data_IF_203629901492
#
_entry.id   IF_203629901492
#
_cell.length_a   1.000
_cell.length_b   1.000
_cell.length_c   1.000
_cell.angle_alpha   90.00
_cell.angle_beta   90.00
_cell.angle_gamma   90.00
#
_symmetry.space_group_name_H-M   'P 1'
#
loop_
_entity.id
_entity.type
_entity.pdbx_description
1 polymer ?
#
# COMPACT_ATOMS: atom_id res chain seq x y z
N UNK A 1 11.75 16.58 -9.72
CA UNK A 1 12.70 16.91 -8.66
C UNK A 1 13.36 18.21 -8.64
N UNK A 2 12.44 19.41 -9.34
CA UNK A 2 13.27 20.80 -9.33
C UNK A 2 12.19 21.62 -8.29
N UNK A 3 11.34 20.98 -7.73
CA UNK A 3 10.60 22.10 -6.70
C UNK A 3 11.03 21.99 -5.28
N UNK A 4 11.49 21.27 -4.85
CA UNK A 4 12.27 21.31 -3.76
C UNK A 4 13.74 22.02 -3.37
N UNK A 5 14.23 22.47 -4.57
CA UNK A 5 15.40 23.64 -4.82
C UNK A 5 14.94 24.86 -4.24
N UNK A 6 13.57 25.45 -4.67
CA UNK A 6 13.31 26.66 -4.37
C UNK A 6 12.56 27.12 -2.90
N UNK A 7 12.43 26.78 -2.23
CA UNK A 7 12.31 26.44 -1.20
C UNK A 7 13.25 26.59 0.32
N UNK A 8 14.08 25.73 -0.23
CA UNK A 8 15.85 25.43 0.19
C UNK A 8 16.43 26.97 -0.20
N UNK A 9 16.20 27.52 -1.25
CA UNK A 9 17.29 28.68 -1.52
C UNK A 9 16.38 30.06 -0.84
N UNK A 10 15.06 29.47 -0.92
CA UNK A 10 14.08 30.76 -0.24
C UNK A 10 14.92 31.14 1.63
N UNK A 11 14.42 29.72 2.32
CA UNK A 11 15.42 29.47 3.65
C UNK A 11 16.87 30.21 3.60
N UNK A 12 17.67 29.63 2.45
CA UNK A 12 19.09 30.47 2.13
C UNK A 12 18.69 31.62 2.48
N UNK A 13 18.13 32.46 1.60
CA UNK A 13 18.32 34.03 1.34
C UNK A 13 17.96 34.58 2.50
N UNK A 14 16.87 33.89 3.55
CA UNK A 14 16.17 34.50 4.45
C UNK A 14 17.10 34.30 5.86
N UNK A 15 18.31 32.76 6.00
CA UNK A 15 18.94 33.09 6.48
C UNK A 15 20.46 34.28 6.51
N UNK A 16 20.53 34.41 4.65
CA UNK A 16 21.72 35.17 4.87
C UNK A 16 21.56 36.75 4.73
N UNK A 17 20.40 37.15 4.59
CA UNK A 17 19.92 38.34 4.78
C UNK A 17 19.94 38.67 6.44
N UNK A 18 19.29 37.90 7.32
CA UNK A 18 19.44 37.43 8.74
C UNK A 18 20.67 38.13 9.23
N UNK A 19 21.44 37.13 8.65
CA UNK A 19 22.89 36.91 9.23
C UNK A 19 23.19 38.68 8.67
N UNK A 20 23.07 39.02 7.43
CA UNK A 20 23.73 40.62 6.97
C UNK A 20 23.25 41.68 7.41
N UNK A 21 21.74 41.45 7.98
CA UNK A 21 21.07 42.75 9.33
C UNK A 21 21.96 42.28 10.12
N UNK A 22 22.22 41.70 10.93
CA UNK A 22 22.31 41.19 12.26
C UNK A 22 24.04 42.09 12.04
N UNK A 23 24.89 41.41 11.53
CA UNK A 23 26.10 41.99 11.07
C UNK A 23 26.03 43.67 10.64
N UNK A 24 25.52 43.83 9.92
CA UNK A 24 25.50 45.65 9.90
C UNK A 24 24.83 46.17 11.31
N UNK A 25 23.89 45.78 12.25
CA UNK A 25 23.37 45.84 13.63
C UNK A 25 24.52 46.06 14.46
N UNK A 26 25.65 44.98 14.50
CA UNK A 26 26.55 44.34 15.67
C UNK A 26 27.51 44.60 15.48
N UNK A 27 27.74 45.60 14.43
CA UNK A 27 29.37 46.45 14.54
C UNK A 27 29.53 47.37 14.77
N UNK A 28 28.54 48.38 15.58
CA UNK A 28 28.56 49.69 16.04
C UNK A 28 28.15 49.09 17.72
N UNK A 29 27.48 48.50 18.49
CA UNK A 29 27.35 48.86 19.48
C UNK A 29 27.06 47.17 20.07
N UNK A 30 27.78 47.04 21.76
CA UNK A 30 27.31 45.85 22.37
C UNK A 30 26.42 45.30 23.00
N UNK A 31 25.08 45.36 22.16
CA UNK A 31 23.73 45.04 21.99
C UNK A 31 23.64 43.69 22.26
N UNK A 32 24.23 42.64 22.89
CA UNK A 32 23.93 41.45 22.58
C UNK A 32 23.64 40.91 24.39
N UNK A 33 23.90 41.66 25.15
CA UNK A 33 23.45 41.75 26.25
C UNK A 33 22.51 42.43 27.07
N UNK A 34 21.56 43.54 26.59
CA UNK A 34 21.11 44.53 26.54
C UNK A 34 19.29 43.95 26.38
N UNK A 35 18.14 44.21 26.84
CA UNK A 35 16.77 44.16 26.51
C UNK A 35 16.71 44.62 25.19
N UNK A 36 16.94 45.86 24.33
CA UNK A 36 16.86 45.86 23.38
C UNK A 36 17.49 45.41 22.12
N UNK A 37 18.30 43.81 22.74
CA UNK A 37 18.94 43.12 21.54
C UNK A 37 17.87 42.02 21.92
N UNK A 38 17.80 41.39 22.96
CA UNK A 38 16.29 40.76 23.25
C UNK A 38 15.10 41.06 22.33
N UNK A 39 14.24 41.99 22.44
CA UNK A 39 13.58 42.12 21.88
C UNK A 39 13.20 41.89 19.97
N UNK A 40 14.73 42.50 19.75
CA UNK A 40 15.22 42.21 18.64
C UNK A 40 15.18 41.15 17.66
N UNK A 41 15.96 40.08 18.64
CA UNK A 41 16.08 38.60 18.83
C UNK A 41 14.47 37.90 18.69
N UNK A 42 13.58 38.33 19.25
CA UNK A 42 11.91 37.72 19.68
C UNK A 42 11.03 38.27 18.39
N UNK A 43 11.42 39.34 17.70
CA UNK A 43 10.77 39.92 16.62
C UNK A 43 11.26 39.11 15.21
N UNK A 44 12.42 39.03 15.53
CA UNK A 44 12.99 38.08 13.93
C UNK A 44 12.62 36.99 14.23
N UNK A 45 12.19 36.28 15.59
CA UNK A 45 11.74 34.90 15.73
C UNK A 45 10.11 34.93 15.39
N UNK A 46 9.43 35.54 15.60
CA UNK A 46 8.20 36.12 15.29
C UNK A 46 7.82 36.11 13.97
N UNK A 47 8.73 37.05 13.32
CA UNK A 47 8.75 37.16 11.71
C UNK A 47 8.70 36.01 11.17
N UNK A 48 9.78 34.86 11.78
CA UNK A 48 10.25 33.45 10.69
C UNK A 48 8.92 33.03 11.11
N UNK A 49 8.07 32.60 12.25
CA UNK A 49 7.52 32.44 12.33
C UNK A 49 5.49 32.36 11.52
N UNK A 50 5.55 33.85 11.72
CA UNK A 50 4.30 34.00 10.43
C UNK A 50 4.59 34.09 9.27
N UNK A 51 5.85 33.86 8.46
CA UNK A 51 6.27 33.75 6.95
C UNK A 51 6.66 31.94 6.97
N UNK A 52 6.79 31.07 8.10
CA UNK A 52 6.70 29.83 8.30
C UNK A 52 5.23 29.54 7.79
N UNK A 53 4.20 29.69 8.61
CA UNK A 53 2.65 29.22 8.31
C UNK A 53 2.03 29.25 6.60
N UNK A 54 2.64 30.66 5.99
CA UNK A 54 2.10 30.50 4.49
C UNK A 54 2.78 29.71 3.63
N UNK A 55 4.05 29.44 4.04
CA UNK A 55 5.14 28.43 2.95
C UNK A 55 4.51 27.27 3.40
N UNK A 56 4.67 26.90 4.73
CA UNK A 56 3.78 25.18 5.48
C UNK A 56 2.57 24.86 4.25
N UNK A 57 1.79 25.88 3.91
CA UNK A 57 0.42 25.92 3.18
C UNK A 57 1.04 25.83 1.70
N UNK A 58 1.89 26.50 0.97
CA UNK A 58 1.97 26.63 0.21
C UNK A 58 2.82 25.28 -0.73
N UNK A 59 3.36 24.54 0.71
CA UNK A 59 4.59 23.70 0.83
C UNK A 59 3.58 22.31 0.36
N UNK A 60 2.60 22.10 1.13
CA UNK A 60 1.42 21.28 1.07
C UNK A 60 1.13 21.73 -0.44
N UNK A 61 1.54 21.01 -1.54
CA UNK A 61 0.71 20.73 -2.30
C UNK A 61 -0.21 20.10 -2.04
N UNK A 62 -1.44 20.40 -2.40
CA UNK A 62 -2.75 19.23 -2.60
C UNK A 62 -2.78 18.39 -3.46
N UNK A 63 -1.69 17.37 -2.88
CA UNK A 63 -2.15 15.93 -3.10
C UNK A 63 -2.82 15.66 -1.69
N UNK A 64 -4.41 15.70 -1.50
CA UNK A 64 -5.61 15.19 -0.98
C UNK A 64 -5.45 14.17 -1.90
N UNK A 65 -5.27 13.22 -1.19
CA UNK A 65 -5.64 11.90 -1.46
C UNK A 65 -7.17 11.58 -1.67
N UNK A 66 -7.37 12.56 -2.64
CA UNK A 66 -8.83 11.85 -2.78
C UNK A 66 -9.35 10.55 -3.80
N UNK A 67 -9.27 9.74 -2.92
CA UNK A 67 -10.34 8.75 -3.45
C UNK A 67 -9.68 7.31 -2.66
N UNK A 68 -8.56 7.83 -1.78
CA UNK A 68 -8.07 6.01 -1.45
C UNK A 68 -8.61 5.95 -0.05
N UNK A 69 -9.09 5.02 0.13
CA UNK A 69 -10.18 4.60 1.02
C UNK A 69 -9.03 3.96 2.14
N UNK A 70 -9.53 4.70 3.53
CA UNK A 70 -8.73 4.12 4.67
C UNK A 70 -9.20 2.67 5.30
N UNK A 71 -8.21 1.90 5.35
CA UNK A 71 -8.66 0.06 5.75
C UNK A 71 -7.62 0.31 6.70
N UNK A 72 -8.38 -0.09 8.46
CA UNK A 72 -6.95 -0.42 9.22
C UNK A 72 -6.70 -1.38 9.53
N UNK A 73 -5.40 -2.19 9.98
CA UNK A 73 -5.12 -3.83 9.93
C UNK A 73 -6.19 -4.56 10.54
N UNK A 74 -7.19 -3.70 11.64
CA UNK A 74 -8.12 -4.54 11.83
C UNK A 74 -9.56 -5.00 11.08
N UNK A 75 -9.87 -4.24 10.38
CA UNK A 75 -10.65 -4.11 9.40
C UNK A 75 -10.16 -5.48 8.13
N UNK A 76 -8.92 -5.31 7.81
CA UNK A 76 -8.29 -5.91 6.80
C UNK A 76 -8.40 -7.37 7.15
N UNK A 77 -7.89 -7.84 8.35
CA UNK A 77 -8.51 -8.85 9.08
C UNK A 77 -9.70 -9.85 8.79
N UNK A 78 -10.59 -8.97 9.23
CA UNK A 78 -12.19 -9.39 9.52
C UNK A 78 -12.41 -9.80 7.92
N UNK A 79 -12.18 -9.09 7.16
CA UNK A 79 -12.21 -9.17 5.72
C UNK A 79 -11.43 -10.46 5.13
N UNK A 80 -10.11 -10.37 5.21
CA UNK A 80 -9.76 -11.51 5.05
C UNK A 80 -10.13 -13.17 5.60
N UNK A 81 -10.33 -12.85 6.84
CA UNK A 81 -11.25 -14.10 7.42
C UNK A 81 -12.45 -14.52 7.30
N UNK A 82 -13.45 -13.18 6.45
CA UNK A 82 -14.88 -13.57 6.12
C UNK A 82 -14.57 -14.22 4.79
N UNK A 83 -13.75 -13.88 4.15
CA UNK A 83 -13.09 -14.65 2.19
C UNK A 83 -12.77 -15.92 2.83
N UNK A 84 -11.78 -16.18 3.65
CA UNK A 84 -11.50 -17.71 4.13
C UNK A 84 -12.07 -18.75 4.31
N UNK A 85 -13.37 -17.77 5.24
CA UNK A 85 -14.33 -18.99 5.89
C UNK A 85 -15.55 -18.51 4.57
N UNK A 86 -15.79 -17.97 3.79
CA UNK A 86 -16.82 -18.24 2.60
C UNK A 86 -15.90 -19.43 1.71
N UNK A 87 -14.73 -19.15 1.47
CA UNK A 87 -14.34 -19.72 0.09
C UNK A 87 -14.37 -21.15 1.01
N UNK A 88 -14.15 -21.44 2.12
CA UNK A 88 -14.13 -22.88 2.56
C UNK A 88 -15.39 -23.19 3.05
N UNK A 89 -16.21 -22.64 2.94
CA UNK A 89 -17.69 -23.08 2.86
C UNK A 89 -18.08 -23.09 1.42
N UNK A 90 -17.96 -22.82 0.60
CA UNK A 90 -18.12 -22.94 -0.81
C UNK A 90 -19.08 -21.75 -1.30
N UNK A 91 -19.18 -20.56 -0.52
CA UNK A 91 -20.01 -19.61 -0.90
C UNK A 91 -19.45 -18.49 -2.07
N UNK A 92 -18.45 -18.94 -2.98
CA UNK A 92 -17.77 -18.41 -3.78
C UNK A 92 -18.68 -17.19 -4.25
N UNK A 93 -19.80 -17.57 -4.76
CA UNK A 93 -20.70 -16.41 -5.76
C UNK A 93 -21.34 -15.19 -5.19
N UNK A 94 -21.27 -15.61 -3.53
CA UNK A 94 -21.35 -13.69 -2.51
C UNK A 94 -20.27 -12.97 -2.48
N UNK A 95 -18.88 -13.71 -2.61
CA UNK A 95 -17.66 -12.92 -2.79
C UNK A 95 -17.45 -12.52 -4.28
N UNK A 96 -17.55 -13.30 -5.22
CA UNK A 96 -18.02 -12.57 -6.67
C UNK A 96 -17.91 -10.95 -6.89
N UNK A 97 -19.26 -10.86 -6.28
CA UNK A 97 -19.97 -9.29 -6.12
C UNK A 97 -19.43 -8.51 -5.10
N UNK A 98 -18.70 -8.71 -4.01
CA UNK A 98 -17.90 -8.46 -2.86
C UNK A 98 -16.47 -8.05 -2.95
N UNK A 99 -15.78 -8.46 -3.89
CA UNK A 99 -14.02 -8.39 -4.10
C UNK A 99 -14.12 -8.54 -5.64
N UNK A 100 -12.71 -7.50 -5.45
CA UNK A 100 -12.13 -7.42 -6.95
C UNK A 100 -11.87 -9.00 -7.77
N UNK A 101 -12.23 -9.66 -8.48
CA UNK A 101 -11.87 -10.77 -8.82
C UNK A 101 -12.34 -10.79 -10.72
N UNK A 102 -11.36 -11.79 -10.87
CA UNK A 102 -11.06 -12.42 -12.22
C UNK A 102 -11.67 -13.70 -12.43
N UNK A 103 -12.28 -13.97 -13.56
CA UNK A 103 -13.06 -15.66 -13.64
C UNK A 103 -12.67 -15.79 -15.38
N UNK A 104 -11.87 -17.37 -15.13
CA UNK A 104 -11.66 -17.94 -16.31
C UNK A 104 -12.47 -19.23 -16.29
N UNK A 105 -12.82 -19.62 -17.71
CA UNK A 105 -13.44 -20.61 -18.25
C UNK A 105 -12.44 -21.56 -19.05
N UNK A 106 -12.11 -23.12 -18.68
CA UNK A 106 -10.72 -23.42 -19.66
C UNK A 106 -11.76 -24.83 -20.08
N UNK A 107 -11.70 -25.35 -21.21
CA UNK A 107 -12.16 -26.61 -22.11
C UNK A 107 -10.80 -27.47 -21.80
N UNK A 108 -10.80 -28.68 -21.12
CA UNK A 108 -10.37 -29.49 -20.78
C UNK A 108 -10.93 -30.84 -20.22
N UNK A 109 -10.31 -31.65 -21.74
CA UNK A 109 -10.53 -33.32 -21.91
C UNK A 109 -9.57 -34.11 -21.25
N UNK A 110 -8.77 -33.96 -20.14
CA UNK A 110 -7.51 -34.94 -19.77
C UNK A 110 -8.08 -35.41 -18.26
N UNK A 111 -7.45 -36.61 -17.96
CA UNK A 111 -7.97 -37.29 -16.29
C UNK A 111 -6.67 -36.35 -15.66
N UNK A 112 -5.88 -35.99 -15.82
CA UNK A 112 -4.71 -35.34 -14.88
C UNK A 112 -4.57 -33.65 -15.25
N UNK A 113 -4.80 -32.95 -14.45
CA UNK A 113 -4.12 -31.16 -14.09
C UNK A 113 -2.85 -31.25 -13.40
N UNK A 114 -1.98 -30.84 -13.73
CA UNK A 114 -0.80 -30.30 -12.83
C UNK A 114 -0.80 -28.97 -12.68
N UNK A 115 -0.29 -28.26 -11.55
CA UNK A 115 -0.78 -26.70 -10.95
C UNK A 115 0.78 -26.57 -11.02
N UNK A 116 0.82 -25.19 -11.62
CA UNK A 116 2.95 -24.47 -11.77
C UNK A 116 2.64 -23.01 -11.03
N UNK A 117 2.94 -22.77 -10.47
CA UNK A 117 3.38 -21.58 -9.85
C UNK A 117 4.61 -21.50 -9.79
N UNK A 118 5.18 -20.62 -10.22
CA UNK A 118 6.65 -20.13 -9.98
C UNK A 118 6.85 -18.65 -9.95
N UNK A 119 7.34 -18.56 -8.46
CA UNK A 119 7.94 -17.26 -7.76
C UNK A 119 8.73 -16.92 -6.85
N UNK A 120 9.68 -16.39 -7.02
CA UNK A 120 10.80 -16.67 -5.78
C UNK A 120 10.06 -15.81 -4.30
N UNK A 121 9.12 -15.08 -4.31
CA UNK A 121 9.10 -14.04 -3.33
C UNK A 121 7.27 -13.99 -2.61
N UNK A 122 6.67 -14.88 -3.58
CA UNK A 122 5.10 -14.93 -3.28
C UNK A 122 4.72 -16.26 -3.20
N UNK A 123 3.60 -16.41 -2.04
CA UNK A 123 3.12 -17.86 -2.39
C UNK A 123 1.45 -17.78 -2.80
N UNK A 124 0.93 -18.44 -3.73
CA UNK A 124 -0.60 -18.23 -3.90
C UNK A 124 -1.14 -19.48 -3.16
N UNK A 125 -2.49 -19.47 -2.74
CA UNK A 125 -3.57 -19.82 -1.79
C UNK A 125 -4.85 -20.82 -2.98
N UNK A 126 -4.33 -22.26 -2.99
CA UNK A 126 -5.76 -22.56 -4.32
C UNK A 126 -6.86 -23.13 -3.76
N UNK A 127 -7.38 -23.03 -3.90
CA UNK A 127 -9.25 -23.67 -2.92
C UNK A 127 -9.16 -24.34 -4.02
N UNK A 128 -10.06 -25.57 -4.28
CA UNK A 128 -10.21 -27.08 -5.13
C UNK A 128 -11.79 -26.71 -4.45
N UNK A 129 -12.98 -26.96 -5.63
CA UNK A 129 -13.92 -27.79 -5.41
C UNK A 129 -14.25 -28.24 -6.06
N UNK A 130 -14.65 -29.44 -6.40
CA UNK A 130 -15.06 -30.88 -7.11
C UNK A 130 -16.71 -30.36 -7.53
N UNK A 131 -16.99 -30.08 -8.29
CA UNK A 131 -18.42 -30.36 -9.50
C UNK A 131 -19.03 -31.16 -9.91
N UNK A 132 -19.89 -31.92 -9.69
CA UNK A 132 -20.07 -33.03 -10.66
C UNK A 132 -20.96 -32.49 -11.65
N UNK A 133 -21.18 -31.09 -12.04
CA UNK A 133 -21.80 -30.58 -12.96
C UNK A 133 -21.38 -30.15 -14.03
N UNK A 134 -19.81 -29.94 -13.92
CA UNK A 134 -18.73 -29.77 -14.96
C UNK A 134 -18.05 -30.87 -15.67
N UNK A 135 -18.26 -30.96 -16.69
CA UNK A 135 -18.08 -32.14 -18.05
C UNK A 135 -17.26 -31.48 -18.81
N UNK A 136 -15.94 -31.77 -18.37
CA UNK A 136 -14.70 -31.07 -19.36
C UNK A 136 -14.46 -29.87 -19.39
N UNK A 137 -14.63 -29.00 -18.65
CA UNK A 137 -14.11 -27.75 -18.15
C UNK A 137 -14.13 -28.03 -16.68
N UNK A 138 -12.85 -26.62 -16.61
CA UNK A 138 -12.38 -26.05 -15.36
C UNK A 138 -13.00 -24.60 -15.37
N UNK A 139 -13.35 -23.97 -14.10
CA UNK A 139 -13.40 -22.70 -13.33
C UNK A 139 -12.11 -22.49 -12.77
N UNK A 140 -12.15 -21.04 -12.96
CA UNK A 140 -10.25 -20.19 -12.56
C UNK A 140 -11.35 -19.05 -11.82
N UNK A 141 -11.29 -18.98 -10.60
CA UNK A 141 -11.36 -17.23 -10.15
C UNK A 141 -10.37 -16.60 -9.65
N UNK A 142 -9.88 -15.67 -9.97
CA UNK A 142 -9.10 -15.23 -9.12
C UNK A 142 -9.41 -14.27 -7.68
N UNK A 143 -8.85 -14.40 -6.59
CA UNK A 143 -9.39 -12.71 -5.81
C UNK A 143 -8.00 -11.88 -5.77
N UNK A 144 -8.41 -11.18 -5.88
CA UNK A 144 -7.05 -9.79 -5.99
C UNK A 144 -6.76 -10.08 -4.39
N UNK A 145 -5.44 -9.41 -4.43
CA UNK A 145 -4.69 -9.71 -3.04
C UNK A 145 -5.06 -8.27 -2.52
N UNK A 146 -5.20 -7.79 -1.24
CA UNK A 146 -5.61 -6.63 -0.12
C UNK A 146 -3.99 -6.08 0.01
N UNK A 147 -3.79 -4.84 -0.84
CA UNK A 147 -2.85 -4.10 -0.15
C UNK A 147 -2.68 -2.46 0.30
N UNK A 148 -2.15 -2.87 1.49
CA UNK A 148 -2.65 -1.74 2.86
C UNK A 148 -1.94 -0.89 3.09
N UNK A 149 -0.80 0.20 2.92
CA UNK A 149 0.58 1.03 3.49
C UNK A 149 -0.31 2.30 3.85
N UNK A 150 0.21 2.03 5.14
CA UNK A 150 -0.03 3.48 6.24
C UNK A 150 -1.64 3.75 6.61
N UNK A 151 -2.22 2.44 6.74
CA UNK A 151 -4.29 2.75 6.66
C UNK A 151 -4.35 2.87 5.55
N UNK A 152 -3.49 2.89 4.07
CA UNK A 152 -3.82 3.38 2.81
C UNK A 152 -4.77 1.89 2.01
N UNK A 153 -5.82 2.00 1.54
CA UNK A 153 -5.99 0.96 0.59
C UNK A 153 -5.82 0.78 -1.10
N UNK A 154 -4.51 0.25 -1.14
CA UNK A 154 -3.63 0.52 -2.35
C UNK A 154 -4.10 -0.68 -3.66
N UNK A 155 -5.02 -1.23 -2.74
CA UNK A 155 -5.66 -2.79 -3.70
C UNK A 155 -6.58 -2.52 -5.30
N UNK A 156 -6.33 -1.48 -5.70
CA UNK A 156 -6.43 -1.53 -6.86
C UNK A 156 -5.46 -0.91 -7.92
N UNK A 157 -4.39 -0.67 -7.57
CA UNK A 157 -3.39 -0.17 -7.85
C UNK A 157 -2.41 -1.47 -8.65
N UNK A 158 -2.56 -2.68 -7.62
CA UNK A 158 -2.19 -4.07 -8.18
C UNK A 158 -2.40 -4.24 -9.62
N UNK A 159 -1.46 -5.24 -9.99
CA UNK A 159 -1.26 -5.60 -11.43
C UNK A 159 -2.06 -7.34 -11.63
N UNK A 160 -3.08 -7.42 -12.23
CA UNK A 160 -3.70 -9.32 -11.94
C UNK A 160 -2.61 -10.07 -12.42
N UNK A 161 -2.63 -11.29 -11.65
CA UNK A 161 -1.91 -12.52 -12.69
C UNK A 161 -2.56 -13.22 -13.47
N UNK A 162 -2.19 -13.68 -14.28
CA UNK A 162 -2.30 -14.81 -15.54
C UNK A 162 -2.31 -15.59 -15.37
N UNK A 163 -3.27 -16.68 -15.89
CA UNK A 163 -3.47 -17.74 -15.48
C UNK A 163 -3.82 -18.56 -17.46
N UNK A 164 -2.93 -19.49 -17.47
CA UNK A 164 -3.08 -20.80 -18.66
C UNK A 164 -3.26 -21.80 -18.68
N UNK A 165 -4.25 -22.50 -19.03
CA UNK A 165 -3.65 -23.60 -19.42
C UNK A 165 -3.40 -24.34 -20.93
N UNK A 166 -1.79 -24.97 -20.74
CA UNK A 166 -1.11 -25.67 -21.79
C UNK A 166 -0.25 -26.58 -21.53
N UNK A 167 -1.01 -27.29 -22.08
CA UNK A 167 0.35 -28.90 -22.41
C UNK A 167 -0.06 -29.56 -21.41
N UNK A 168 -1.32 -29.51 -20.28
CA UNK A 168 -2.04 -30.32 -18.96
C UNK A 168 -1.49 -29.92 -17.94
N UNK A 169 -1.15 -28.20 -18.20
CA UNK A 169 -1.04 -27.73 -16.95
C UNK A 169 -1.53 -26.39 -17.15
N UNK A 170 -2.14 -26.03 -15.69
CA UNK A 170 -2.54 -24.59 -15.01
C UNK A 170 -0.93 -23.81 -14.87
N UNK A 171 -1.01 -23.07 -15.61
CA UNK A 171 0.01 -21.95 -15.27
C UNK A 171 -0.01 -20.49 -15.21
N UNK A 172 -0.04 -20.74 -13.34
CA UNK A 172 -0.22 -19.13 -12.64
C UNK A 172 1.02 -18.30 -12.97
N UNK A 173 1.28 -17.24 -13.62
CA UNK A 173 2.20 -16.31 -13.72
C UNK A 173 1.91 -15.01 -12.51
N UNK A 174 3.22 -14.92 -11.82
CA UNK A 174 3.55 -13.76 -11.16
C UNK A 174 2.92 -12.47 -12.22
N UNK A 175 2.44 -11.57 -10.76
CA UNK A 175 1.91 -10.22 -11.95
C UNK A 175 3.04 -9.23 -12.44
N UNK A 176 2.89 -8.37 -12.95
CA UNK A 176 4.16 -7.67 -13.86
C UNK A 176 4.41 -6.40 -12.20
N UNK A 177 5.94 -6.44 -11.56
CA UNK A 177 6.26 -5.61 -10.70
C UNK A 177 5.29 -3.62 -11.02
N UNK A 178 4.71 -3.42 -10.15
CA UNK A 178 4.09 -2.04 -10.09
C UNK A 178 5.19 -1.01 -8.95
N UNK A 179 5.43 -0.20 -9.49
CA UNK A 179 6.42 0.87 -8.59
C UNK A 179 4.74 2.34 -8.31
N UNK A 180 4.92 2.26 -6.89
CA UNK A 180 4.42 3.24 -6.48
C UNK A 180 5.05 4.46 -5.42
N UNK A 181 5.26 5.50 -6.16
CA UNK A 181 5.76 6.32 -5.25
C UNK A 181 5.06 7.42 -4.08
N UNK A 182 5.09 7.80 -3.18
CA UNK A 182 4.31 8.45 -1.94
C UNK A 182 5.27 9.04 -1.44
N UNK A 183 4.40 10.82 -1.22
CA UNK A 183 5.33 11.64 -0.43
C UNK A 183 3.98 11.44 1.27
N UNK A 184 4.46 11.96 1.92
CA UNK A 184 4.17 12.09 3.32
C UNK A 184 4.82 12.98 3.95
N UNK A 185 3.88 13.83 5.28
CA UNK A 185 4.75 14.87 5.97
C UNK A 185 4.63 14.17 7.22
N UNK A 186 5.40 14.18 8.15
CA UNK A 186 5.32 13.89 9.65
C UNK A 186 5.38 15.08 10.00
N UNK A 187 4.70 14.80 11.46
CA UNK A 187 4.76 16.25 12.34
C UNK A 187 5.90 16.59 12.85
N UNK A 188 6.61 17.43 13.12
CA UNK A 188 7.60 18.09 13.52
C UNK A 188 7.36 17.90 15.10
N UNK A 189 9.11 17.71 15.88
CA UNK A 189 8.93 17.30 16.98
C UNK A 189 8.11 17.69 18.65
N UNK A 190 8.01 19.10 17.90
CA UNK A 190 7.19 19.65 19.22
C UNK A 190 5.85 19.32 19.28
N UNK A 191 5.07 19.03 17.88
CA UNK A 191 3.42 18.61 17.91
C UNK A 191 3.19 17.39 18.47
N UNK A 192 4.14 16.52 17.72
CA UNK A 192 4.22 14.73 18.22
C UNK A 192 3.99 14.73 19.69
N UNK A 193 4.66 15.32 20.32
CA UNK A 193 4.45 15.46 21.80
C UNK A 193 3.01 15.80 22.84
N UNK A 194 2.36 16.00 22.04
CA UNK A 194 1.17 16.73 22.34
C UNK A 194 0.06 15.58 21.99
N UNK A 195 0.80 14.78 20.99
CA UNK A 195 -0.58 13.50 20.10
C UNK A 195 -0.42 12.28 20.70
N UNK A 196 0.68 12.52 21.53
CA UNK A 196 1.25 11.09 22.05
C UNK A 196 1.90 10.04 21.16
N UNK A 197 2.72 11.06 19.94
CA UNK A 197 3.17 10.00 19.04
C UNK A 197 4.74 9.50 19.74
N UNK A 198 5.32 8.37 19.36
CA UNK A 198 6.31 7.98 19.70
C UNK A 198 7.71 8.61 18.99
N UNK A 199 8.49 8.96 20.35
CA UNK A 199 9.89 9.74 19.89
C UNK A 199 10.77 8.97 18.26
N UNK A 200 10.60 7.69 18.57
CA UNK A 200 10.89 7.02 17.22
C UNK A 200 10.32 7.53 16.54
N UNK A 201 10.07 8.14 15.05
CA UNK A 201 9.22 8.74 14.61
C UNK A 201 8.39 7.65 13.27
N UNK A 202 7.63 8.36 12.62
CA UNK A 202 6.60 6.96 12.08
C UNK A 202 6.87 6.16 11.49
N UNK A 203 6.48 4.51 12.55
CA UNK A 203 6.82 3.45 11.70
C UNK A 203 5.78 3.37 10.45
N UNK A 204 6.25 3.04 9.32
CA UNK A 204 5.46 2.87 7.97
C UNK A 204 5.59 1.12 8.42
N UNK A 205 4.35 1.13 8.03
CA UNK A 205 3.61 -0.19 8.05
C UNK A 205 2.66 -0.79 7.14
N UNK A 206 3.17 -1.93 6.11
CA UNK A 206 2.63 -2.57 5.22
C UNK A 206 1.95 -3.81 5.30
N UNK A 207 0.82 -3.93 4.73
CA UNK A 207 0.25 -5.55 4.44
C UNK A 207 0.13 -5.95 3.58
N UNK A 208 -0.23 -6.62 2.94
CA UNK A 208 -0.54 -7.33 1.77
C UNK A 208 -0.69 -9.15 2.05
N UNK A 209 -2.44 -9.13 1.64
CA UNK A 209 -2.64 -10.50 1.64
C UNK A 209 -2.37 -11.22 0.41
N UNK A 210 -2.28 -12.68 0.51
CA UNK A 210 -1.58 -13.89 -0.28
C UNK A 210 -2.62 -13.79 -1.55
N UNK A 211 -2.47 -14.02 -2.65
CA UNK A 211 -3.45 -13.81 -3.75
C UNK A 211 -4.23 -15.22 -3.40
N UNK A 212 -5.63 -15.73 -3.74
CA UNK A 212 -6.24 -16.86 -3.98
C UNK A 212 -6.82 -16.75 -5.12
N UNK A 213 -6.66 -17.95 -5.44
CA UNK A 213 -6.89 -18.34 -6.32
C UNK A 213 -8.32 -19.53 -5.82
N UNK A 214 -9.66 -19.68 -6.78
CA UNK A 214 -10.74 -20.59 -6.66
C UNK A 214 -10.59 -21.37 -7.43
N UNK A 215 -10.18 -23.02 -8.06
CA UNK A 215 -11.34 -23.55 -8.95
C UNK A 215 -12.15 -24.33 -8.59
N UNK A 216 -12.47 -24.89 -9.93
CA UNK A 216 -13.76 -25.74 -9.74
C UNK A 216 -13.54 -26.80 -10.88
N UNK A 217 -13.49 -27.53 -10.03
CA UNK A 217 -12.68 -28.72 -11.29
C UNK A 217 -13.95 -30.08 -11.72
N UNK A 218 -14.08 -30.96 -12.20
CA UNK A 218 -14.72 -32.23 -12.74
C UNK A 218 -14.46 -32.95 -11.55
N UNK A 219 -15.49 -33.62 -10.75
CA UNK A 219 -15.09 -34.99 -9.38
C UNK A 219 -13.70 -35.91 -10.01
N UNK A 220 -14.06 -36.20 -10.91
CA UNK A 220 -12.86 -37.54 -11.55
C UNK A 220 -11.31 -36.84 -12.28
N UNK A 221 -11.09 -35.39 -12.17
CA UNK A 221 -9.78 -34.64 -12.20
C UNK A 221 -8.72 -34.72 -11.35
N UNK A 222 -7.82 -35.42 -11.44
CA UNK A 222 -6.47 -35.93 -10.57
C UNK A 222 -6.03 -34.41 -10.30
N UNK A 223 -5.73 -33.96 -9.62
CA UNK A 223 -4.70 -32.94 -9.38
C UNK A 223 -3.25 -33.06 -8.85
N UNK A 224 -2.29 -32.47 -9.38
CA UNK A 224 -1.00 -32.69 -9.32
C UNK A 224 -0.83 -30.84 -8.88
N UNK A 225 0.65 -30.68 -7.98
CA UNK A 225 1.09 -28.89 -7.71
C UNK A 225 2.36 -29.32 -6.92
N UNK A 226 3.17 -28.16 -7.83
CA UNK A 226 4.42 -27.73 -6.84
C UNK A 226 4.34 -27.42 -5.43
N UNK A 227 5.32 -27.29 -5.47
CA UNK A 227 5.91 -27.23 -3.77
C UNK A 227 5.12 -26.06 -3.12
N UNK A 228 5.33 -24.79 -3.85
CA UNK A 228 4.88 -23.50 -3.76
C UNK A 228 3.61 -23.34 -3.44
N UNK A 229 2.61 -24.41 -3.68
CA UNK A 229 1.34 -24.19 -3.93
C UNK A 229 0.56 -24.40 -2.58
N UNK A 230 -0.38 -23.88 -1.47
CA UNK A 230 -0.88 -24.00 -0.60
C UNK A 230 -2.70 -24.85 -0.93
N UNK A 231 -2.92 -26.09 -0.92
CA UNK A 231 -3.64 -26.41 -1.77
C UNK A 231 -5.10 -26.75 -0.24
N UNK A 232 -6.09 -26.49 -0.91
CA UNK A 232 -7.12 -26.69 -0.01
C UNK A 232 -8.52 -27.05 -0.35
N UNK A 233 -8.85 -28.62 -0.25
CA UNK A 233 -10.25 -28.74 -0.56
C UNK A 233 -11.06 -28.33 0.04
N UNK A 234 -12.28 -27.86 -0.61
CA UNK A 234 -13.33 -27.81 -0.10
C UNK A 234 -14.29 -28.38 0.00
N UNK A 235 -14.88 -28.37 1.00
CA UNK A 235 -15.95 -29.54 1.69
C UNK A 235 -17.47 -29.54 1.57
N UNK A 236 -18.75 -29.60 0.29
CA UNK A 236 -19.58 -29.54 0.38
C UNK A 236 -20.63 -30.44 0.66
#
# INVERSE_FOLDING_TARGET
>A
MGYIWLPMMIILLLITAAIFFLNKTWKKRGIIVGVKGTKLVLAVYIGVLIVSVPLAVFLSSQTESYGIERLTYSELEKIEGSLEEALSNGEVEQMLSEQRSDKWTFNYDREELFISFQSDYMSVEVYVERDPELDNEIEAIYFYPRVVVDEMNLSNETNPMDIEISDGRLNIKEPLETELSFAGFEREFPISQFYGESFMGRSSSSSMSQPIIYLRIPEELELETDFDIYLTEVNR
#
